data_IF_399930276041
#
_entry.id   IF_399930276041
#
_cell.length_a   1.000
_cell.length_b   1.000
_cell.length_c   1.000
_cell.angle_alpha   90.00
_cell.angle_beta   90.00
_cell.angle_gamma   90.00
#
_symmetry.space_group_name_H-M   'P 1'
#
loop_
_entity.id
_entity.type
_entity.pdbx_description
1 polymer ?
#
# COMPACT_ATOMS: atom_id res chain seq x y z
N UNK A 1 11.69 4.51 -2.58
CA UNK A 1 10.32 4.13 -1.64
C UNK A 1 9.73 4.15 -0.59
N UNK A 2 11.05 4.00 0.23
CA UNK A 2 10.95 4.39 2.05
C UNK A 2 11.33 6.01 2.14
N UNK A 3 11.57 6.68 1.26
CA UNK A 3 11.64 8.04 1.38
C UNK A 3 10.65 8.80 0.87
N UNK A 4 9.55 8.27 -0.32
CA UNK A 4 8.29 8.74 -0.67
C UNK A 4 7.33 8.78 0.97
N UNK A 5 7.70 7.92 1.62
CA UNK A 5 6.50 7.93 2.67
C UNK A 5 7.73 8.50 4.44
N UNK A 6 8.62 8.87 4.33
CA UNK A 6 9.34 9.52 5.55
C UNK A 6 8.90 11.01 5.04
N UNK A 7 9.24 10.96 3.44
CA UNK A 7 8.44 12.92 2.92
C UNK A 7 6.74 12.89 4.08
N UNK A 8 6.32 12.22 4.05
CA UNK A 8 5.02 12.35 4.64
C UNK A 8 4.67 11.85 5.87
N UNK A 9 5.60 11.49 6.65
CA UNK A 9 5.87 11.62 8.32
C UNK A 9 5.73 10.56 8.41
N UNK A 10 5.85 9.63 7.56
CA UNK A 10 6.18 8.00 8.54
C UNK A 10 7.50 7.99 8.20
N UNK A 11 7.83 7.37 9.01
CA UNK A 11 9.13 7.45 10.01
C UNK A 11 9.66 5.75 9.00
N UNK A 12 9.26 5.31 8.76
CA UNK A 12 9.33 3.99 7.88
C UNK A 12 11.24 3.61 8.09
N UNK A 13 11.60 2.54 7.55
CA UNK A 13 12.99 2.44 7.28
C UNK A 13 13.26 0.32 6.98
N UNK A 14 12.36 -0.04 7.11
CA UNK A 14 12.76 -1.25 6.26
C UNK A 14 11.57 -1.83 5.09
N UNK A 15 12.23 -2.39 4.52
CA UNK A 15 11.62 -2.87 2.92
C UNK A 15 11.47 -3.82 2.93
N UNK A 16 10.60 -4.96 3.00
CA UNK A 16 10.21 -6.48 2.43
C UNK A 16 9.59 -6.55 1.00
N UNK A 17 9.65 -7.34 0.15
CA UNK A 17 9.81 -7.76 -1.15
C UNK A 17 8.87 -8.92 -1.37
N UNK A 18 7.77 -9.23 -1.44
CA UNK A 18 7.28 -10.21 -1.85
C UNK A 18 6.95 -11.04 -0.74
N UNK A 19 6.20 -10.92 -0.07
CA UNK A 19 5.87 -11.27 1.46
C UNK A 19 4.58 -12.43 1.06
N UNK A 20 4.39 -13.18 1.07
CA UNK A 20 3.80 -14.62 0.61
C UNK A 20 3.11 -15.36 2.48
N UNK A 21 1.94 -15.78 2.31
CA UNK A 21 1.18 -16.36 3.99
C UNK A 21 0.07 -17.13 2.72
N UNK A 22 0.12 -18.16 3.41
CA UNK A 22 -1.26 -19.26 3.13
C UNK A 22 -1.16 -20.01 4.87
N UNK A 23 -2.39 -19.53 5.57
CA UNK A 23 -3.31 -19.92 6.82
C UNK A 23 -4.88 -19.87 6.51
N UNK A 24 -5.25 -21.17 6.99
CA UNK A 24 -6.49 -21.47 7.24
C UNK A 24 -7.43 -21.52 6.12
N UNK A 25 -6.76 -21.56 4.77
CA UNK A 25 -7.06 -21.45 3.48
C UNK A 25 -7.68 -19.81 3.20
N UNK A 26 -7.05 -19.43 3.81
CA UNK A 26 -6.42 -18.05 3.37
C UNK A 26 -5.39 -17.70 2.69
N UNK A 27 -4.97 -17.08 1.70
CA UNK A 27 -3.80 -16.92 1.17
C UNK A 27 -3.33 -15.53 0.39
N UNK A 28 -2.29 -14.72 0.62
CA UNK A 28 -2.52 -13.39 0.12
C UNK A 28 -0.22 -13.27 -0.36
N UNK A 29 -0.49 -12.54 -0.78
CA UNK A 29 1.25 -12.15 -1.58
C UNK A 29 1.01 -10.48 -1.61
N UNK A 30 2.26 -10.14 -0.93
CA UNK A 30 2.22 -8.53 -0.70
C UNK A 30 3.73 -7.96 -1.55
N UNK A 31 3.39 -7.25 -2.29
CA UNK A 31 5.07 -6.96 -3.31
C UNK A 31 5.63 -6.10 -2.48
N UNK A 32 5.00 -5.46 -2.02
CA UNK A 32 6.09 -4.68 -0.89
C UNK A 32 5.46 -4.02 0.13
N UNK A 33 6.43 -4.51 1.74
CA UNK A 33 5.78 -3.83 2.66
C UNK A 33 7.24 -3.10 3.18
N UNK A 34 6.69 -1.70 3.32
CA UNK A 34 7.44 -0.39 4.00
C UNK A 34 7.28 -0.39 5.78
N UNK A 35 8.45 -0.71 6.69
CA UNK A 35 7.64 -0.77 8.25
C UNK A 35 8.54 -0.36 9.11
N UNK A 36 8.02 0.38 10.00
CA UNK A 36 8.85 0.50 11.26
C UNK A 36 8.09 0.02 12.56
N UNK A 37 8.38 0.46 13.77
CA UNK A 37 8.20 -0.35 15.04
C UNK A 37 6.49 0.06 15.14
N UNK A 38 5.96 0.84 14.69
CA UNK A 38 4.52 1.41 14.76
C UNK A 38 4.20 1.44 13.31
N UNK A 39 3.77 1.71 12.00
CA UNK A 39 3.45 1.43 11.14
C UNK A 39 4.46 0.32 10.27
N UNK A 40 2.69 -0.51 9.10
CA UNK A 40 3.42 -1.03 7.99
C UNK A 40 2.50 -0.49 7.27
N UNK A 41 3.08 -0.17 5.93
CA UNK A 41 2.55 0.01 4.74
C UNK A 41 2.54 -1.27 3.79
N UNK A 42 1.50 -1.81 3.38
CA UNK A 42 1.22 -2.49 1.90
C UNK A 42 1.14 -1.86 0.77
N UNK A 43 1.85 -2.52 -0.24
CA UNK A 43 2.15 -2.11 -1.45
C UNK A 43 1.92 -2.79 -2.76
N UNK A 44 0.82 -2.95 -3.25
CA UNK A 44 0.75 -3.32 -4.69
C UNK A 44 1.14 -2.75 -5.72
N UNK A 45 2.21 -3.09 -6.61
CA UNK A 45 2.85 -2.86 -8.02
C UNK A 45 2.15 -3.42 -9.27
N UNK A 46 1.61 -2.07 -10.09
CA UNK A 46 0.89 -2.89 -11.54
C UNK A 46 2.12 -1.43 -12.47
N UNK A 47 2.13 -2.28 -13.66
CA UNK A 47 2.07 -1.42 -14.63
C UNK A 47 1.17 -0.59 -15.45
N UNK A 48 -0.01 -1.20 -15.03
CA UNK A 48 -0.95 -0.28 -15.60
C UNK A 48 -2.10 -0.75 -14.37
N UNK A 49 -2.81 0.15 -13.51
CA UNK A 49 -3.30 0.36 -12.42
C UNK A 49 -4.79 0.74 -12.47
N UNK A 50 -5.52 -0.78 -12.29
CA UNK A 50 -7.65 -0.41 -12.93
C UNK A 50 -8.13 -0.76 -10.96
N UNK A 51 -9.10 -0.06 -11.27
CA UNK A 51 -10.20 -0.55 -10.02
C UNK A 51 -10.10 -1.56 -9.27
N UNK A 52 -10.43 -2.80 -10.46
CA UNK A 52 -10.11 -3.91 -9.79
C UNK A 52 -8.54 -4.61 -8.80
N UNK A 53 -7.26 -4.03 -9.44
CA UNK A 53 -6.40 -4.28 -8.92
C UNK A 53 -6.56 -3.32 -7.50
N UNK A 54 -7.29 -2.26 -6.97
CA UNK A 54 -7.03 -1.93 -6.02
C UNK A 54 -8.29 -2.56 -4.78
N UNK A 55 -9.29 -2.94 -5.49
CA UNK A 55 -10.06 -3.30 -4.71
C UNK A 55 -10.00 -4.92 -4.04
N UNK A 56 -8.98 -5.94 -4.76
CA UNK A 56 -8.22 -6.74 -4.62
C UNK A 56 -7.18 -6.40 -3.40
N UNK A 57 -6.38 -5.14 -3.62
CA UNK A 57 -5.40 -5.11 -2.58
C UNK A 57 -6.28 -4.57 -1.49
N UNK A 58 -7.42 -3.96 -1.19
CA UNK A 58 -8.42 -3.96 -0.02
C UNK A 58 -8.32 -4.95 0.54
N UNK A 59 -8.86 -6.12 -0.59
CA UNK A 59 -9.14 -7.46 0.43
C UNK A 59 -8.26 -8.30 0.71
N UNK A 60 -7.01 -7.89 0.47
CA UNK A 60 -5.81 -8.55 1.67
C UNK A 60 -5.34 -7.97 2.82
N UNK A 61 -5.66 -6.10 2.55
CA UNK A 61 -5.45 -5.82 3.69
C UNK A 61 -6.15 -5.90 4.62
N UNK A 62 -7.73 -6.16 4.39
CA UNK A 62 -8.27 -7.04 5.38
C UNK A 62 -8.04 -8.42 5.70
N UNK A 63 -7.33 -9.02 5.53
CA UNK A 63 -6.75 -10.09 5.69
C UNK A 63 -5.54 -10.04 6.14
N UNK A 64 -4.55 -9.10 6.18
CA UNK A 64 -3.39 -8.81 6.34
C UNK A 64 -3.20 -9.64 7.51
N UNK A 65 -3.86 -8.97 8.88
CA UNK A 65 -3.28 -9.23 9.98
C UNK A 65 -3.29 -10.80 10.38
N UNK A 66 -4.16 -11.31 10.15
CA UNK A 66 -4.31 -12.89 10.22
C UNK A 66 -3.45 -13.90 9.25
N UNK A 67 -2.68 -13.57 8.26
CA UNK A 67 -1.96 -13.79 7.48
C UNK A 67 -0.39 -13.28 7.99
N UNK A 68 -0.48 -11.89 8.32
CA UNK A 68 0.89 -11.91 8.94
C UNK A 68 1.09 -11.95 10.33
N UNK A 69 0.46 -12.44 11.46
CA UNK A 69 0.61 -12.30 12.76
C UNK A 69 1.46 -11.41 13.65
N UNK A 70 2.63 -11.41 12.65
CA UNK A 70 4.13 -10.77 13.72
C UNK A 70 3.92 -9.51 13.50
N UNK A 71 2.95 -8.68 12.61
CA UNK A 71 2.39 -7.54 12.59
C UNK A 71 1.10 -7.07 12.70
N UNK A 72 0.45 -7.74 13.63
CA UNK A 72 -0.91 -7.21 14.08
C UNK A 72 -0.81 -6.36 15.35
N UNK A 73 0.06 -5.76 15.62
CA UNK A 73 0.48 -4.94 16.59
C UNK A 73 0.54 -3.58 15.66
N UNK A 74 0.76 -3.55 14.24
CA UNK A 74 1.42 -2.34 13.91
C UNK A 74 -0.24 -2.02 13.00
N UNK A 75 0.40 -0.79 12.85
CA UNK A 75 -0.87 0.28 12.51
C UNK A 75 -0.51 0.24 10.93
N UNK A 76 -1.66 -0.73 9.83
CA UNK A 76 -1.48 -1.03 9.06
C UNK A 76 -2.37 -0.32 7.87
N UNK A 77 -1.57 0.59 6.80
CA UNK A 77 -2.09 1.10 5.68
C UNK A 77 -1.80 0.25 4.45
N UNK A 78 -2.65 1.12 3.50
CA UNK A 78 -2.55 0.40 2.22
C UNK A 78 -1.57 1.64 0.85
N UNK A 79 -1.29 1.11 0.39
CA UNK A 79 -0.76 2.09 -1.20
C UNK A 79 -0.80 1.19 -2.30
N UNK A 80 -1.09 1.74 -3.82
CA UNK A 80 -1.11 1.15 -4.92
C UNK A 80 -0.03 1.90 -5.26
N UNK A 81 0.54 1.32 -6.65
CA UNK A 81 1.60 1.64 -7.51
C UNK A 81 0.74 1.35 -8.86
N UNK A 82 1.47 2.72 -9.46
CA UNK A 82 1.27 1.98 -11.63
C UNK A 82 2.24 2.52 -12.24
N UNK A 83 2.87 2.71 -12.91
CA UNK A 83 3.58 3.61 -14.42
C UNK A 83 2.49 4.26 -14.79
N UNK A 84 1.06 3.49 -14.91
CA UNK A 84 0.02 4.48 -15.32
C UNK A 84 -1.47 4.27 -14.69
N UNK A 85 -1.85 5.38 -14.10
CA UNK A 85 -2.62 5.14 -13.13
C UNK A 85 -3.69 6.87 -13.69
N UNK A 86 -4.88 5.93 -14.41
CA UNK A 86 -6.03 7.18 -14.27
C UNK A 86 -6.43 7.42 -13.52
N UNK A 87 -7.27 8.99 -14.03
CA UNK A 87 -7.61 9.84 -12.87
C UNK A 87 -9.07 9.11 -12.15
N UNK A 88 -9.81 8.87 -12.86
CA UNK A 88 -10.68 7.71 -11.48
C UNK A 88 -10.11 6.27 -11.20
N UNK A 89 -9.44 5.99 -11.30
CA UNK A 89 -8.62 4.85 -10.51
C UNK A 89 -8.07 5.38 -9.57
N UNK A 90 -7.50 6.40 -9.63
CA UNK A 90 -6.46 7.29 -8.43
C UNK A 90 -7.60 7.84 -7.14
N UNK A 91 -8.69 8.67 -8.05
CA UNK A 91 -9.89 8.67 -7.17
C UNK A 91 -10.57 7.82 -6.35
N UNK A 92 -10.90 6.82 -6.97
CA UNK A 92 -11.08 5.12 -6.30
C UNK A 92 -10.19 4.71 -5.29
N UNK A 93 -8.59 4.85 -5.16
CA UNK A 93 -7.84 4.69 -4.34
C UNK A 93 -8.08 5.26 -3.26
N UNK A 94 -7.78 6.98 -3.87
CA UNK A 94 -8.20 7.66 -2.59
C UNK A 94 -9.10 8.20 -1.92
N UNK A 95 -10.46 7.22 -2.37
CA UNK A 95 -11.48 7.26 -1.45
C UNK A 95 -11.21 5.76 -0.42
N UNK A 96 -10.96 5.01 -0.80
CA UNK A 96 -10.61 3.62 -0.18
C UNK A 96 -9.06 3.78 1.54
N UNK A 97 -8.67 5.26 1.20
CA UNK A 97 -8.00 5.64 2.37
C UNK A 97 -6.89 5.11 1.79
N UNK A 98 -6.19 4.81 0.30
CA UNK A 98 -4.92 4.29 -0.19
C UNK A 98 -4.06 5.59 -0.23
N UNK A 99 -2.82 5.42 -0.28
CA UNK A 99 -1.95 5.81 -0.89
C UNK A 99 -1.64 5.76 -2.57
N UNK A 100 -1.62 6.68 -3.50
CA UNK A 100 -1.54 6.67 -4.90
C UNK A 100 -0.03 7.01 -4.89
N UNK A 101 1.04 5.95 -5.66
CA UNK A 101 2.24 6.08 -6.19
C UNK A 101 1.87 5.84 -8.02
N UNK A 102 2.32 7.07 -8.38
CA UNK A 102 2.54 7.70 -9.77
C UNK A 102 3.65 7.70 -10.61
N UNK A 103 3.84 7.69 -11.51
CA UNK A 103 4.91 8.60 -12.00
C UNK A 103 4.95 9.81 -12.49
N UNK A 104 5.60 10.48 -12.35
CA UNK A 104 5.91 11.88 -12.86
C UNK A 104 7.15 12.33 -13.01
N UNK A 105 7.05 12.55 -14.34
CA UNK A 105 8.41 12.66 -15.86
C UNK A 105 9.31 11.25 -14.88
N UNK A 106 10.23 11.16 -14.66
CA UNK A 106 10.99 9.97 -14.36
C UNK A 106 11.34 9.56 -13.06
N UNK A 107 10.42 10.06 -12.23
CA UNK A 107 10.22 9.70 -10.65
C UNK A 107 9.29 9.19 -10.09
N UNK A 108 9.01 8.00 -9.67
CA UNK A 108 7.79 8.00 -8.92
C UNK A 108 7.68 8.48 -7.62
N UNK A 109 6.26 9.41 -7.65
CA UNK A 109 5.46 10.35 -6.47
C UNK A 109 4.26 9.71 -5.70
N UNK A 110 4.14 10.15 -4.60
CA UNK A 110 3.12 9.98 -3.68
C UNK A 110 2.05 11.19 -4.74
N UNK A 111 0.53 10.84 -5.27
CA UNK A 111 -0.14 11.76 -6.06
C UNK A 111 -0.84 12.46 -4.71
N UNK A 112 -1.28 11.73 -3.61
CA UNK A 112 -2.30 12.33 -3.06
C UNK A 112 -1.72 13.67 -2.18
N UNK A 113 -2.75 14.60 -2.15
CA UNK A 113 -2.50 15.59 -1.26
C UNK A 113 -2.22 15.82 0.01
N UNK A 114 -1.74 16.83 0.35
CA UNK A 114 -1.19 16.55 1.83
C UNK A 114 -2.52 16.75 3.01
N UNK A 115 -3.73 16.95 2.57
CA UNK A 115 -4.87 16.97 3.59
C UNK A 115 -4.84 15.33 3.10
N UNK A 116 -4.95 14.47 2.97
CA UNK A 116 -5.02 12.96 2.51
C UNK A 116 -5.00 12.64 3.90
N UNK A 117 -6.02 11.61 4.62
CA UNK A 117 -5.51 10.94 5.21
C UNK A 117 -6.06 9.46 5.16
N UNK A 118 -4.70 8.50 5.37
CA UNK A 118 -4.66 6.89 5.03
C UNK A 118 -5.50 6.47 6.44
N UNK A 119 -6.58 5.74 5.71
CA UNK A 119 -7.12 4.07 6.30
C UNK A 119 -6.44 3.37 7.14
N UNK A 120 -6.39 3.41 8.47
CA UNK A 120 -5.86 2.36 9.51
C UNK A 120 -6.64 1.12 8.87
N UNK A 121 -5.94 0.07 8.23
CA UNK A 121 -6.57 -1.27 8.18
C UNK A 121 -6.64 -2.37 9.62
#
# INVERSE_FOLDING_TARGET
MVRLFQQRGLAVHEVHHNLTSNRNGLAAEIDLLVTNDEYCVAIEVKSFLSVDDVKAHRERLEKFKILFPRYSDAKLLGAVAGAVVYEDVAKYAYRQGFFILGQKGENMEILNDETFKPKIY
#
